data_IF_930304337129
#
_entry.id   IF_930304337129
#
_cell.length_a   1.000
_cell.length_b   1.000
_cell.length_c   1.000
_cell.angle_alpha   90.00
_cell.angle_beta   90.00
_cell.angle_gamma   90.00
#
_symmetry.space_group_name_H-M   'P 1'
#
loop_
_entity.id
_entity.type
_entity.pdbx_description
1 polymer ?
#
# COMPACT_ATOMS: atom_id res chain seq x y z
N UNK A 1 -52.79 -39.22 -22.42
CA UNK A 1 -53.63 -38.12 -22.17
C UNK A 1 -53.54 -37.17 -23.34
N UNK A 2 -54.44 -36.40 -23.60
CA UNK A 2 -54.54 -35.08 -23.99
C UNK A 2 -53.65 -34.03 -23.44
N UNK A 3 -53.06 -32.82 -24.04
CA UNK A 3 -52.69 -31.95 -23.81
C UNK A 3 -53.21 -31.00 -22.61
N UNK A 4 -52.88 -30.86 -21.63
CA UNK A 4 -53.67 -30.09 -20.69
C UNK A 4 -53.18 -28.48 -20.62
N UNK A 5 -53.60 -27.39 -21.23
CA UNK A 5 -53.06 -26.14 -20.93
C UNK A 5 -53.14 -26.02 -19.60
N UNK A 6 -53.81 -26.77 -17.99
CA UNK A 6 -53.64 -26.09 -16.68
C UNK A 6 -52.45 -26.41 -15.93
N UNK A 7 -51.68 -27.44 -16.84
CA UNK A 7 -50.17 -27.99 -16.29
C UNK A 7 -49.32 -26.92 -17.17
N UNK A 8 -49.37 -26.28 -17.98
CA UNK A 8 -48.47 -25.37 -18.68
C UNK A 8 -48.83 -23.74 -17.93
N UNK A 9 -47.36 -23.52 -17.48
CA UNK A 9 -47.21 -21.97 -17.09
C UNK A 9 -46.19 -21.48 -17.39
N UNK A 10 -46.45 -19.98 -17.54
CA UNK A 10 -45.75 -18.94 -18.36
C UNK A 10 -44.52 -18.59 -17.14
N UNK A 11 -43.25 -19.21 -17.06
CA UNK A 11 -42.16 -18.56 -15.64
C UNK A 11 -41.62 -17.41 -16.18
N UNK A 12 -41.23 -16.72 -17.29
CA UNK A 12 -40.79 -15.51 -17.23
C UNK A 12 -41.53 -15.12 -18.85
N UNK A 13 -41.92 -13.83 -19.02
CA UNK A 13 -42.44 -13.51 -20.46
C UNK A 13 -41.75 -12.12 -20.71
N UNK A 14 -40.92 -11.64 -21.61
CA UNK A 14 -40.36 -11.05 -22.43
C UNK A 14 -40.76 -10.43 -23.42
N UNK A 15 -40.37 -9.39 -23.91
CA UNK A 15 -40.14 -8.98 -25.68
C UNK A 15 -39.81 -9.82 -26.66
N UNK A 16 -38.95 -10.67 -26.51
CA UNK A 16 -38.16 -11.46 -27.02
C UNK A 16 -38.60 -12.99 -27.43
N UNK A 17 -38.30 -13.76 -25.90
CA UNK A 17 -39.02 -14.97 -25.75
C UNK A 17 -40.33 -15.54 -25.02
N UNK A 18 -40.66 -16.06 -24.18
CA UNK A 18 -41.17 -16.50 -22.91
C UNK A 18 -40.61 -17.90 -22.47
N UNK A 19 -40.40 -17.94 -21.40
CA UNK A 19 -39.94 -19.03 -20.73
C UNK A 19 -41.29 -19.84 -20.19
N UNK A 20 -41.23 -21.09 -20.31
CA UNK A 20 -42.59 -21.66 -20.43
C UNK A 20 -42.26 -22.89 -19.20
N UNK A 21 -42.97 -23.65 -18.51
CA UNK A 21 -43.27 -24.93 -17.77
C UNK A 21 -44.33 -25.58 -17.89
N UNK A 22 -43.93 -26.39 -18.34
CA UNK A 22 -45.15 -27.93 -18.15
C UNK A 22 -44.62 -28.93 -18.02
N UNK A 23 -45.69 -29.77 -17.31
CA UNK A 23 -45.69 -30.83 -16.54
C UNK A 23 -46.90 -31.56 -16.96
N UNK A 24 -46.40 -33.41 -17.25
CA UNK A 24 -47.14 -34.04 -17.75
C UNK A 24 -46.81 -35.56 -17.33
N UNK A 25 -47.99 -36.67 -17.33
CA UNK A 25 -47.44 -37.84 -16.98
C UNK A 25 -47.31 -38.54 -18.67
N UNK A 26 -47.40 -37.94 -19.58
CA UNK A 26 -46.88 -38.90 -21.00
C UNK A 26 -45.67 -38.66 -21.15
N UNK A 27 -45.28 -39.67 -21.46
CA UNK A 27 -43.70 -39.71 -21.95
C UNK A 27 -43.26 -38.65 -22.87
N UNK A 28 -41.93 -38.65 -22.56
CA UNK A 28 -41.44 -37.24 -23.84
C UNK A 28 -41.77 -37.73 -24.94
N UNK A 29 -41.34 -39.05 -25.50
CA UNK A 29 -42.03 -39.24 -27.07
C UNK A 29 -43.30 -38.82 -27.53
N UNK A 30 -44.38 -39.31 -27.03
CA UNK A 30 -45.76 -38.23 -26.83
C UNK A 30 -45.75 -37.01 -26.84
N UNK A 31 -45.11 -36.26 -25.87
CA UNK A 31 -45.71 -34.54 -25.88
C UNK A 31 -44.31 -34.02 -26.90
N UNK A 32 -43.24 -34.81 -27.69
CA UNK A 32 -42.72 -34.22 -28.77
C UNK A 32 -43.19 -34.55 -30.01
N UNK A 33 -44.27 -35.32 -30.61
CA UNK A 33 -45.17 -35.53 -31.27
C UNK A 33 -45.58 -34.69 -32.17
N UNK A 34 -45.90 -34.31 -33.33
CA UNK A 34 -46.99 -33.57 -34.02
C UNK A 34 -48.16 -33.07 -33.57
N UNK A 35 -48.53 -31.64 -32.88
CA UNK A 35 -49.79 -31.26 -33.02
C UNK A 35 -49.99 -31.92 -31.27
N UNK A 36 -49.59 -32.03 -30.67
CA UNK A 36 -49.51 -32.58 -28.76
C UNK A 36 -49.94 -31.02 -28.77
N UNK A 37 -49.29 -29.85 -28.81
CA UNK A 37 -49.44 -28.73 -27.89
C UNK A 37 -50.56 -27.50 -28.89
N UNK A 38 -51.46 -28.44 -30.25
CA UNK A 38 -52.10 -27.47 -30.99
C UNK A 38 -53.30 -26.54 -30.25
N UNK A 39 -53.74 -26.94 -29.20
CA UNK A 39 -54.70 -26.20 -28.59
C UNK A 39 -54.22 -25.03 -28.36
N UNK A 40 -52.77 -24.22 -28.19
CA UNK A 40 -52.10 -23.13 -27.54
C UNK A 40 -51.34 -22.98 -28.21
N UNK A 41 -51.45 -23.46 -29.80
CA UNK A 41 -50.21 -23.19 -30.94
C UNK A 41 -50.34 -21.58 -31.04
N UNK A 42 -51.14 -20.78 -30.58
CA UNK A 42 -51.43 -19.33 -30.83
C UNK A 42 -50.41 -18.36 -29.61
N UNK A 43 -50.18 -19.07 -28.61
CA UNK A 43 -49.81 -18.44 -27.36
C UNK A 43 -48.13 -18.78 -27.57
N UNK A 44 -48.02 -19.87 -27.93
CA UNK A 44 -46.45 -20.63 -28.17
C UNK A 44 -45.75 -19.98 -29.50
N UNK A 45 -44.67 -19.22 -29.15
CA UNK A 45 -44.01 -18.24 -30.00
C UNK A 45 -42.54 -19.38 -30.66
N UNK A 46 -42.18 -19.10 -31.98
CA UNK A 46 -41.37 -19.75 -32.18
C UNK A 46 -40.18 -18.72 -31.36
N UNK A 47 -38.83 -19.53 -30.86
CA UNK A 47 -38.15 -18.78 -30.06
C UNK A 47 -38.06 -18.80 -28.89
N UNK A 48 -39.77 -19.12 -28.22
CA UNK A 48 -40.07 -19.51 -26.61
C UNK A 48 -39.42 -20.66 -26.25
N UNK A 49 -38.48 -20.89 -24.83
CA UNK A 49 -37.95 -22.08 -24.48
C UNK A 49 -39.22 -22.62 -23.17
N UNK A 50 -38.89 -23.93 -23.03
CA UNK A 50 -39.94 -24.94 -22.27
C UNK A 50 -39.26 -25.90 -21.59
N UNK A 51 -39.20 -25.86 -20.21
CA UNK A 51 -38.67 -26.78 -19.70
C UNK A 51 -40.35 -27.58 -19.35
N UNK A 52 -39.38 -28.75 -19.95
CA UNK A 52 -40.68 -29.95 -20.12
C UNK A 52 -40.23 -31.17 -19.39
N UNK A 53 -41.48 -31.00 -18.15
CA UNK A 53 -41.21 -32.55 -17.11
C UNK A 53 -42.60 -33.60 -17.74
N UNK A 54 -41.65 -34.61 -18.21
CA UNK A 54 -42.28 -35.32 -18.80
C UNK A 54 -42.24 -36.70 -17.47
N UNK A 55 -42.83 -37.71 -17.70
CA UNK A 55 -42.97 -38.74 -16.98
C UNK A 55 -41.57 -39.89 -16.52
N UNK A 56 -40.94 -39.68 -17.88
CA UNK A 56 -39.51 -40.58 -18.65
C UNK A 56 -38.68 -39.02 -18.34
N UNK A 57 -38.55 -37.88 -18.52
CA UNK A 57 -37.44 -37.27 -18.43
C UNK A 57 -38.02 -35.69 -18.10
N UNK A 58 -36.94 -34.69 -18.01
CA UNK A 58 -36.99 -33.69 -17.87
C UNK A 58 -36.06 -33.29 -18.75
N UNK A 59 -35.98 -31.91 -19.70
CA UNK A 59 -35.77 -31.65 -21.08
C UNK A 59 -36.38 -29.86 -20.71
N UNK A 60 -34.87 -29.41 -21.20
CA UNK A 60 -35.25 -27.51 -21.53
C UNK A 60 -35.22 -27.67 -23.34
N UNK A 61 -36.44 -27.33 -24.10
CA UNK A 61 -36.49 -27.47 -25.41
C UNK A 61 -36.62 -26.50 -26.14
N UNK A 62 -36.44 -25.79 -26.55
CA UNK A 62 -36.70 -24.75 -27.56
C UNK A 62 -38.14 -24.99 -28.54
N UNK A 63 -39.06 -23.94 -28.44
CA UNK A 63 -39.75 -24.37 -29.29
C UNK A 63 -39.82 -23.65 -31.05
N UNK A 64 -39.85 -24.09 -31.85
CA UNK A 64 -39.44 -24.54 -33.30
C UNK A 64 -41.49 -23.86 -33.88
N UNK A 65 -41.09 -23.75 -34.95
CA UNK A 65 -42.09 -22.42 -35.40
C UNK A 65 -43.44 -23.54 -35.97
N UNK A 66 -44.51 -23.37 -35.46
CA UNK A 66 -45.90 -24.34 -35.31
C UNK A 66 -46.27 -25.48 -34.25
N UNK A 67 -45.54 -24.62 -33.19
CA UNK A 67 -45.66 -25.64 -31.79
C UNK A 67 -45.06 -26.77 -31.25
N UNK A 68 -44.43 -27.12 -32.47
CA UNK A 68 -43.53 -28.01 -32.70
C UNK A 68 -41.93 -27.87 -31.49
N UNK A 69 -41.55 -28.82 -30.39
CA UNK A 69 -40.62 -29.29 -29.60
C UNK A 69 -39.26 -29.14 -30.54
N UNK A 70 -38.10 -28.57 -30.27
CA UNK A 70 -37.08 -28.54 -31.18
C UNK A 70 -36.10 -29.58 -29.93
N UNK A 71 -35.18 -29.87 -30.67
CA UNK A 71 -33.73 -31.23 -30.26
C UNK A 71 -33.41 -30.31 -29.16
N UNK A 72 -33.76 -29.96 -27.81
CA UNK A 72 -33.48 -29.80 -26.63
C UNK A 72 -32.13 -30.45 -25.88
N UNK A 73 -31.73 -30.13 -24.79
CA UNK A 73 -30.62 -29.99 -23.84
C UNK A 73 -31.68 -31.23 -23.06
N UNK A 74 -31.66 -32.41 -22.87
CA UNK A 74 -32.33 -33.35 -22.22
C UNK A 74 -31.45 -33.67 -21.16
N UNK A 75 -31.88 -33.54 -20.04
CA UNK A 75 -31.57 -34.83 -18.83
C UNK A 75 -32.23 -36.13 -18.65
N UNK A 76 -31.96 -37.14 -19.00
CA UNK A 76 -32.60 -38.36 -19.71
C UNK A 76 -31.09 -39.47 -19.13
N UNK A 77 -31.52 -39.98 -18.05
CA UNK A 77 -30.45 -40.97 -17.35
C UNK A 77 -30.93 -40.95 -15.90
N UNK A 78 -30.76 -42.49 -15.35
CA UNK A 78 -31.20 -42.45 -14.14
C UNK A 78 -29.71 -41.36 -13.24
N UNK A 79 -29.56 -40.55 -13.37
CA UNK A 79 -28.51 -39.81 -12.59
C UNK A 79 -28.35 -39.71 -10.96
N UNK A 80 -26.96 -39.58 -10.59
CA UNK A 80 -26.82 -39.38 -9.14
C UNK A 80 -27.25 -37.90 -9.19
N UNK A 81 -27.13 -37.40 -7.59
CA UNK A 81 -27.84 -36.46 -7.36
C UNK A 81 -26.94 -35.30 -8.52
N UNK A 82 -27.30 -34.42 -9.22
CA UNK A 82 -27.13 -33.12 -9.42
C UNK A 82 -26.26 -32.57 -8.89
N UNK A 83 -24.67 -32.21 -9.53
CA UNK A 83 -23.86 -31.48 -8.35
C UNK A 83 -23.72 -30.20 -8.88
N UNK A 84 -24.49 -28.94 -7.98
CA UNK A 84 -24.58 -27.72 -8.65
C UNK A 84 -23.17 -27.19 -8.04
N UNK A 85 -21.47 -26.64 -8.56
CA UNK A 85 -20.61 -26.08 -8.74
C UNK A 85 -21.26 -24.58 -8.08
N UNK A 86 -21.77 -23.69 -7.87
CA UNK A 86 -21.78 -22.81 -6.87
C UNK A 86 -20.29 -21.73 -6.69
N UNK A 87 -19.77 -20.76 -7.60
CA UNK A 87 -19.10 -20.09 -7.42
C UNK A 87 -19.07 -18.53 -7.52
N UNK A 88 -19.07 -17.95 -6.03
CA UNK A 88 -19.25 -16.56 -6.41
C UNK A 88 -17.55 -15.95 -6.09
N UNK A 89 -17.34 -15.15 -7.24
CA UNK A 89 -16.23 -14.04 -6.94
C UNK A 89 -16.16 -12.99 -6.05
N UNK A 90 -15.54 -12.86 -4.70
CA UNK A 90 -15.91 -11.95 -3.78
C UNK A 90 -14.18 -11.14 -4.07
N UNK A 91 -14.92 -9.68 -4.28
CA UNK A 91 -13.48 -8.93 -4.53
C UNK A 91 -13.66 -7.74 -3.58
N UNK A 92 -12.42 -7.42 -2.61
CA UNK A 92 -12.12 -6.92 -1.45
C UNK A 92 -11.08 -5.48 -2.00
N UNK A 93 -11.76 -3.85 -2.62
CA UNK A 93 -10.41 -3.53 -2.20
C UNK A 93 -10.36 -2.38 -1.00
N UNK A 94 -9.13 -2.67 -0.61
CA UNK A 94 -8.45 -1.51 0.50
C UNK A 94 -8.00 0.20 0.01
N UNK A 95 -9.24 0.98 0.16
CA UNK A 95 -8.62 2.48 0.35
C UNK A 95 -7.79 2.93 1.43
N UNK A 96 -6.28 3.53 1.21
CA UNK A 96 -5.58 4.11 2.39
C UNK A 96 -5.82 5.49 2.06
N UNK A 97 -6.24 6.47 2.90
CA UNK A 97 -5.94 7.50 2.76
C UNK A 97 -4.90 7.74 3.46
N UNK A 98 -3.77 8.32 3.13
CA UNK A 98 -2.22 8.81 3.85
C UNK A 98 -2.34 10.39 3.19
N UNK A 99 -2.07 10.89 4.39
CA UNK A 99 -1.92 12.58 4.53
C UNK A 99 -0.26 12.20 4.81
N UNK A 100 0.52 12.84 3.62
CA UNK A 100 2.12 12.94 3.96
C UNK A 100 2.61 14.46 4.70
N UNK A 101 3.02 13.83 5.57
CA UNK A 101 3.61 14.98 6.75
C UNK A 101 4.84 14.78 5.98
N UNK A 102 5.50 16.74 5.96
CA UNK A 102 6.44 17.02 5.46
C UNK A 102 7.52 16.94 6.84
N UNK A 103 8.35 16.23 6.70
CA UNK A 103 9.42 16.32 8.17
C UNK A 103 11.06 16.86 7.71
N UNK A 104 11.33 18.04 7.64
CA UNK A 104 12.96 17.99 7.51
C UNK A 104 13.87 18.69 8.92
N UNK A 105 14.97 18.59 8.96
CA UNK A 105 15.86 19.20 9.48
C UNK A 105 17.21 19.51 8.74
N UNK A 106 17.22 20.76 9.24
CA UNK A 106 18.10 21.35 8.46
C UNK A 106 19.35 22.25 9.44
N UNK A 107 20.52 21.54 9.48
CA UNK A 107 21.58 22.20 10.22
C UNK A 107 22.25 23.13 9.93
N UNK A 108 22.70 24.45 10.53
CA UNK A 108 23.45 24.90 10.29
C UNK A 108 24.85 25.23 10.05
N UNK A 109 25.10 25.62 9.08
CA UNK A 109 26.77 25.78 8.67
C UNK A 109 27.64 25.64 10.01
N UNK A 110 28.80 25.38 10.40
CA UNK A 110 30.16 25.15 11.30
C UNK A 110 31.04 25.87 10.79
N UNK A 111 31.78 26.50 11.59
CA UNK A 111 32.91 26.71 11.64
C UNK A 111 34.42 25.52 11.02
N UNK A 112 34.70 26.21 9.92
CA UNK A 112 35.67 25.01 9.26
C UNK A 112 36.79 24.68 10.49
N UNK A 113 37.43 25.56 10.66
CA UNK A 113 38.46 25.80 12.23
C UNK A 113 37.78 25.72 13.56
N UNK A 114 38.17 25.26 14.09
CA UNK A 114 37.98 24.97 15.36
C UNK A 114 39.12 25.13 16.65
N UNK A 115 39.27 25.64 17.93
CA UNK A 115 40.36 25.90 18.81
C UNK A 115 40.10 24.47 19.80
N UNK A 116 41.03 23.88 20.22
CA UNK A 116 41.21 22.98 21.05
C UNK A 116 40.72 23.45 22.67
N UNK A 117 39.86 23.37 23.61
CA UNK A 117 39.10 23.55 24.84
C UNK A 117 38.32 24.57 24.34
N UNK A 118 37.73 25.02 23.20
CA UNK A 118 36.60 25.86 23.09
C UNK A 118 34.99 25.39 23.06
N UNK A 119 33.88 25.94 23.12
CA UNK A 119 32.80 25.09 22.83
C UNK A 119 32.26 25.35 21.46
N UNK A 120 31.63 24.65 20.92
CA UNK A 120 30.92 24.67 19.48
C UNK A 120 29.31 24.89 19.73
N UNK A 121 29.34 25.86 19.45
CA UNK A 121 27.38 26.06 19.45
C UNK A 121 27.52 25.44 17.87
N UNK A 122 26.17 24.66 18.07
CA UNK A 122 25.09 24.31 16.95
C UNK A 122 24.06 24.76 16.83
N UNK A 123 22.85 24.66 15.97
CA UNK A 123 21.49 24.63 15.48
C UNK A 123 21.02 23.82 14.50
N UNK A 124 19.80 23.50 14.56
CA UNK A 124 19.37 23.33 13.77
C UNK A 124 17.69 23.79 13.18
N UNK A 125 17.46 23.85 12.07
CA UNK A 125 16.13 24.79 11.74
C UNK A 125 15.02 22.78 11.59
N UNK A 126 13.66 22.91 11.73
CA UNK A 126 12.95 22.18 11.93
C UNK A 126 11.80 22.18 11.75
N UNK A 127 11.03 21.24 10.21
CA UNK A 127 9.85 21.79 9.42
C UNK A 127 8.72 20.72 9.72
N UNK A 128 7.83 20.40 10.46
CA UNK A 128 7.09 19.44 10.37
C UNK A 128 6.95 18.69 12.08
N UNK A 129 6.07 18.19 12.39
CA UNK A 129 5.86 17.69 13.71
C UNK A 129 7.52 16.80 14.42
N UNK A 130 8.18 16.80 14.82
CA UNK A 130 9.51 16.96 15.34
C UNK A 130 9.63 17.70 16.33
N UNK A 131 9.37 17.03 17.82
CA UNK A 131 9.35 17.18 19.02
C UNK A 131 11.18 17.14 19.60
N UNK A 132 11.43 16.31 19.37
CA UNK A 132 12.71 15.99 20.15
C UNK A 132 13.88 15.92 18.94
N UNK A 133 15.50 16.62 18.88
CA UNK A 133 16.26 16.11 18.42
C UNK A 133 17.24 15.68 18.89
N UNK A 134 18.45 14.58 18.14
CA UNK A 134 19.74 14.13 18.96
C UNK A 134 20.77 14.59 18.12
N UNK A 135 21.58 15.92 19.44
CA UNK A 135 22.75 16.17 18.40
C UNK A 135 23.83 15.13 18.73
N UNK A 136 24.95 14.67 17.93
CA UNK A 136 25.98 13.76 18.33
C UNK A 136 27.31 14.14 17.24
N UNK A 137 28.20 14.25 18.46
CA UNK A 137 29.63 14.96 17.40
C UNK A 137 29.83 13.04 17.31
N UNK A 138 30.73 13.63 15.84
CA UNK A 138 31.29 11.88 15.29
C UNK A 138 33.12 12.83 14.84
N UNK A 139 33.43 11.28 14.79
CA UNK A 139 35.33 12.00 14.32
C UNK A 139 35.16 11.32 12.95
N UNK A 140 36.59 11.31 12.50
CA UNK A 140 36.59 11.47 11.13
C UNK A 140 35.66 9.71 10.67
N UNK A 141 36.52 8.64 11.50
CA UNK A 141 35.95 7.71 11.20
C UNK A 141 34.06 7.25 11.47
N UNK A 142 33.82 8.13 11.74
CA UNK A 142 32.11 8.39 12.09
C UNK A 142 31.04 7.91 13.23
N UNK A 143 32.61 7.50 14.63
CA UNK A 143 32.33 7.03 15.82
C UNK A 143 31.88 8.32 16.73
N UNK A 144 30.81 8.24 17.47
CA UNK A 144 30.62 9.00 18.29
C UNK A 144 31.10 9.18 19.13
N UNK A 145 31.13 10.76 19.48
CA UNK A 145 31.96 11.10 20.65
C UNK A 145 30.97 11.97 21.47
N UNK A 146 30.74 11.09 23.29
CA UNK A 146 29.82 11.79 24.05
C UNK A 146 30.42 12.76 24.30
N UNK A 147 29.67 13.51 24.90
CA UNK A 147 28.35 13.43 25.00
C UNK A 147 27.36 13.77 23.86
N UNK A 148 26.22 12.62 24.11
CA UNK A 148 25.24 13.15 23.30
C UNK A 148 23.74 13.93 23.66
N UNK A 149 23.42 14.59 23.03
CA UNK A 149 22.48 15.88 23.42
C UNK A 149 21.00 15.80 22.87
N UNK A 150 20.41 15.15 24.17
CA UNK A 150 19.02 15.16 23.51
C UNK A 150 17.97 16.66 23.67
N UNK A 151 17.47 17.65 22.50
CA UNK A 151 17.19 18.74 22.60
C UNK A 151 15.29 18.63 22.04
N UNK A 152 14.74 19.54 22.94
CA UNK A 152 13.36 19.93 22.51
C UNK A 152 13.20 20.82 21.79
N UNK A 153 12.73 20.84 20.69
CA UNK A 153 12.50 21.32 19.42
C UNK A 153 11.24 22.62 19.85
N UNK A 154 11.58 24.12 19.91
CA UNK A 154 10.80 25.25 20.08
C UNK A 154 11.53 26.13 18.96
N UNK A 155 9.78 26.19 18.28
CA UNK A 155 9.41 27.30 17.45
C UNK A 155 10.21 26.95 16.32
N UNK A 156 10.90 25.43 15.67
CA UNK A 156 11.09 25.28 14.68
C UNK A 156 12.14 25.26 14.94
N UNK A 157 13.56 25.35 15.77
CA UNK A 157 15.04 25.17 16.18
C UNK A 157 14.71 24.14 17.24
N UNK A 158 16.31 23.74 17.06
CA UNK A 158 16.79 23.24 18.50
C UNK A 158 18.68 23.31 18.57
N UNK A 159 18.65 24.17 19.63
CA UNK A 159 20.37 24.59 19.54
C UNK A 159 21.05 23.16 20.90
N UNK A 160 22.06 23.61 20.63
CA UNK A 160 23.16 22.70 21.44
C UNK A 160 24.67 23.14 21.40
N UNK A 161 25.60 22.60 22.41
CA UNK A 161 26.65 22.66 22.60
C UNK A 161 27.36 21.82 23.18
N UNK A 162 28.56 21.50 22.03
CA UNK A 162 29.77 20.57 22.46
C UNK A 162 30.96 21.54 22.71
N UNK A 163 31.44 20.72 24.03
CA UNK A 163 33.62 21.05 23.78
C UNK A 163 33.70 20.73 22.46
N UNK A 164 35.16 21.60 22.09
CA UNK A 164 35.92 20.90 21.20
C UNK A 164 36.54 19.59 21.20
N UNK A 165 36.80 18.54 20.48
CA UNK A 165 37.45 17.27 20.84
C UNK A 165 39.15 17.60 20.49
N UNK A 166 39.35 16.62 21.22
CA UNK A 166 41.01 16.84 20.60
C UNK A 166 41.58 17.32 19.28
N UNK A 167 42.71 17.67 19.47
CA UNK A 167 43.10 18.63 18.29
C UNK A 167 43.05 17.00 17.18
N UNK A 168 42.59 17.30 15.84
CA UNK A 168 42.21 16.30 14.98
C UNK A 168 41.51 17.29 13.20
N UNK A 169 41.02 16.00 12.71
CA UNK A 169 40.45 16.62 11.67
C UNK A 169 39.31 15.75 11.21
N UNK A 170 38.62 16.05 10.27
CA UNK A 170 37.15 14.99 9.94
C UNK A 170 36.12 14.76 10.50
N UNK A 171 36.30 16.16 11.98
CA UNK A 171 35.32 15.99 13.03
C UNK A 171 33.81 16.29 11.98
N UNK A 172 32.40 15.79 12.31
CA UNK A 172 31.24 15.81 11.86
C UNK A 172 30.03 16.07 12.85
N UNK A 173 28.99 17.21 12.72
CA UNK A 173 28.23 17.32 13.58
C UNK A 173 27.13 16.30 12.99
N UNK A 174 26.16 15.58 13.88
CA UNK A 174 25.11 14.74 13.37
C UNK A 174 23.61 15.35 13.51
N UNK A 175 22.67 15.94 13.49
CA UNK A 175 21.28 15.61 14.33
C UNK A 175 20.44 14.87 13.67
N UNK A 176 19.52 14.07 14.42
CA UNK A 176 18.54 13.28 13.58
C UNK A 176 17.12 13.31 14.73
N UNK A 177 15.96 13.49 14.24
CA UNK A 177 14.51 13.33 15.14
C UNK A 177 15.18 11.58 15.94
N UNK A 178 14.85 11.99 17.16
CA UNK A 178 14.67 10.89 18.06
C UNK A 178 13.50 9.95 18.17
N UNK A 179 12.51 10.44 17.72
CA UNK A 179 11.55 9.65 16.99
C UNK A 179 11.84 8.50 15.66
N UNK A 180 12.76 9.10 15.01
CA UNK A 180 12.58 8.50 13.46
C UNK A 180 14.11 8.68 13.37
N UNK A 181 15.51 8.36 13.46
CA UNK A 181 16.61 8.17 13.26
C UNK A 181 17.03 8.43 11.62
N UNK A 182 16.03 8.16 10.53
CA UNK A 182 16.30 8.32 9.74
C UNK A 182 15.73 9.59 8.48
N UNK A 183 15.49 10.70 9.53
CA UNK A 183 15.00 11.50 9.35
C UNK A 183 16.72 12.71 9.74
N UNK A 184 17.35 13.24 9.32
CA UNK A 184 19.17 13.39 9.55
C UNK A 184 19.55 14.25 8.82
N UNK A 185 20.48 15.11 9.61
CA UNK A 185 21.23 15.96 8.95
C UNK A 185 22.41 15.87 9.51
N UNK A 186 23.28 16.09 8.52
CA UNK A 186 24.75 16.02 8.83
C UNK A 186 25.67 17.56 8.44
N UNK A 187 27.01 17.62 9.34
CA UNK A 187 27.34 19.55 9.00
C UNK A 187 28.56 18.77 7.97
N UNK A 188 29.19 19.76 7.12
CA UNK A 188 31.09 19.55 6.59
C UNK A 188 31.42 19.24 8.06
N UNK A 189 32.55 18.91 7.34
CA UNK A 189 33.87 18.48 8.29
C UNK A 189 34.31 19.64 8.33
N UNK A 190 34.90 19.70 9.56
CA UNK A 190 35.54 20.91 10.56
C UNK A 190 36.92 20.08 11.00
N UNK A 191 38.09 21.08 11.47
CA UNK A 191 38.98 20.30 12.10
C UNK A 191 39.14 21.05 13.61
N UNK A 192 39.96 21.08 14.42
CA UNK A 192 40.41 21.32 15.80
C UNK A 192 41.86 21.24 15.38
N UNK A 193 41.91 22.77 16.09
CA UNK A 193 43.36 23.43 16.15
C UNK A 193 43.93 23.53 17.42
N UNK A 194 45.44 23.19 18.08
CA UNK A 194 46.12 23.14 18.83
C UNK A 194 45.42 25.14 19.09
N UNK A 195 45.73 25.42 20.66
CA UNK A 195 45.18 26.46 20.80
C UNK A 195 46.07 27.64 20.41
N UNK A 196 45.92 28.67 20.12
CA UNK A 196 46.78 29.43 19.51
C UNK A 196 48.07 30.56 20.56
N UNK A 197 47.47 30.43 21.99
CA UNK A 197 48.23 30.55 23.10
C UNK A 197 49.61 29.75 22.97
N UNK A 198 49.88 28.90 22.40
CA UNK A 198 50.71 28.37 21.36
C UNK A 198 51.95 28.43 20.49
N UNK A 199 51.56 29.72 19.95
CA UNK A 199 52.01 30.66 18.49
C UNK A 199 53.25 30.97 19.45
N UNK A 200 54.80 30.18 19.11
CA UNK A 200 55.70 31.16 19.71
C UNK A 200 56.38 31.86 18.78
N UNK A 201 56.15 33.23 19.17
CA UNK A 201 57.27 34.30 18.81
C UNK A 201 58.52 34.14 18.60
N UNK A 202 58.93 34.09 17.57
CA UNK A 202 60.51 34.11 16.87
C UNK A 202 60.96 35.78 16.75
N UNK A 203 61.44 35.75 18.33
CA UNK A 203 62.66 37.08 18.61
C UNK A 203 64.04 36.66 17.79
N UNK A 204 64.46 36.83 17.01
CA UNK A 204 65.58 37.14 16.61
C UNK A 204 66.51 35.30 16.42
N UNK A 205 67.02 35.19 17.62
CA UNK A 205 67.48 34.28 18.37
C UNK A 205 67.12 32.94 19.23
N UNK A 206 65.79 33.43 19.53
CA UNK A 206 64.82 32.61 20.97
C UNK A 206 63.51 32.92 20.57
N UNK A 207 62.88 31.45 20.66
CA UNK A 207 61.79 31.12 21.02
C UNK A 207 61.09 31.46 22.20
N UNK A 208 59.92 32.13 21.95
CA UNK A 208 59.15 32.95 23.51
C UNK A 208 57.74 32.55 23.59
N UNK A 209 57.27 32.01 24.46
CA UNK A 209 56.02 32.05 24.72
C UNK A 209 55.17 33.39 24.40
N UNK A 210 53.93 33.50 24.54
CA UNK A 210 53.46 34.77 24.90
C UNK A 210 53.48 35.27 25.79
N UNK A 211 54.04 34.98 27.12
CA UNK A 211 54.08 35.41 28.22
C UNK A 211 55.69 36.19 28.11
N UNK A 212 56.10 35.99 26.96
CA UNK A 212 57.50 36.47 26.75
C UNK A 212 59.07 35.74 27.62
N UNK A 213 58.31 34.42 28.06
CA UNK A 213 59.67 33.62 28.87
C UNK A 213 59.79 32.68 27.46
N UNK A 214 61.22 32.92 27.42
CA UNK A 214 61.97 32.15 26.83
C UNK A 214 62.32 30.24 26.91
N UNK A 215 61.79 29.57 26.11
CA UNK A 215 62.22 27.89 25.52
C UNK A 215 63.66 27.88 26.09
N UNK A 216 64.40 27.66 27.16
CA UNK A 216 65.30 26.70 26.75
C UNK A 216 65.12 25.42 26.28
N UNK A 217 66.05 25.04 25.44
CA UNK A 217 66.20 23.52 25.33
C UNK A 217 67.15 22.58 26.56
#
# INVERSE_FOLDING_TARGET
>A
MPFSPASLTALLQTSAFNLWHYRTADSRAVVSAAGYFKTIAASLKAGDLMILQTADAMALVPLRSGAVLGTGVTLDGAVGPVNLLRGATQSFSFGQTASAVVRAILLAPIAAGILAGSSIPVSARITGPIAQVVFSLRDAAGTVLPPVQVVTVQAGVATASFAAPAVGNGYRIRVEDAADPSISGTSGGFSVAPDISFLLLETFARLVSESGDGLTA
#
